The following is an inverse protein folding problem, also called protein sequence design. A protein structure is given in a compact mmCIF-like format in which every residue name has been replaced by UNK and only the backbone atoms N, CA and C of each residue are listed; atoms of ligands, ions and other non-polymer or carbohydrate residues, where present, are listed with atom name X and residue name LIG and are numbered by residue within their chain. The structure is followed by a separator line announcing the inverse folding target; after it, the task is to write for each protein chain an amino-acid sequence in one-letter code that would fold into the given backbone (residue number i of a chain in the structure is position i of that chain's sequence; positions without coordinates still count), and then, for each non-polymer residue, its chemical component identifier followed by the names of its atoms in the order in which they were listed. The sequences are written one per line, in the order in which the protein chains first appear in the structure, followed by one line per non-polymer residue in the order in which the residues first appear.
data_IF_762162977570
#
_entry.id   IF_762162977570
#
_cell.length_a   1.000
_cell.length_b   1.000
_cell.length_c   1.000
_cell.angle_alpha   90.00
_cell.angle_beta   90.00
_cell.angle_gamma   90.00
#
_symmetry.space_group_name_H-M   'P 1'
#
loop_
_entity.id
_entity.type
_entity.pdbx_description
1 polymer ?
#
# COMPACT_ATOMS: atom_id res chain seq x y z
N UNK A 1 0.56 3.23 -2.40
CA UNK A 1 -0.79 3.54 -2.31
C UNK A 1 -0.96 3.61 -3.69
N UNK A 2 -2.31 2.53 -3.96
CA UNK A 2 -2.96 2.51 -4.97
C UNK A 2 -4.53 3.26 -5.29
N UNK A 3 -5.38 3.40 -4.07
CA UNK A 3 -6.45 4.32 -3.72
C UNK A 3 -6.15 5.42 -3.77
N UNK A 4 -5.01 5.94 -3.14
CA UNK A 4 -4.30 7.59 -2.79
C UNK A 4 -4.15 7.91 -4.48
N UNK A 5 -3.52 7.06 -4.93
CA UNK A 5 -2.73 7.34 -6.79
C UNK A 5 -3.76 8.32 -7.38
N UNK A 6 -5.10 6.81 -7.46
CA UNK A 6 -6.20 6.83 -8.02
C UNK A 6 -6.80 8.07 -7.56
N UNK A 7 -6.53 8.46 -6.58
CA UNK A 7 -7.72 9.82 -6.21
C UNK A 7 -7.04 11.08 -6.60
N UNK A 8 -5.50 10.69 -7.20
CA UNK A 8 -5.00 11.90 -7.18
C UNK A 8 -4.66 12.05 -8.61
N UNK A 9 -4.75 11.29 -9.44
CA UNK A 9 -4.43 11.37 -10.62
C UNK A 9 -2.68 10.65 -10.84
N UNK A 10 -2.50 10.02 -9.81
CA UNK A 10 -0.47 10.12 -10.05
C UNK A 10 -0.12 9.13 -10.50
N UNK A 11 -0.28 8.55 -11.94
CA UNK A 11 -0.06 7.12 -11.86
C UNK A 11 1.28 6.86 -11.84
N UNK A 12 2.41 8.03 -12.55
CA UNK A 12 3.75 8.11 -12.48
C UNK A 12 4.72 8.44 -11.53
N UNK A 13 4.22 8.21 -10.21
CA UNK A 13 4.87 8.72 -8.74
C UNK A 13 5.53 7.31 -8.21
N UNK A 14 6.78 7.60 -7.77
CA UNK A 14 7.09 6.30 -7.16
C UNK A 14 6.68 5.95 -5.22
N UNK A 15 6.42 7.55 -5.16
CA UNK A 15 6.43 7.64 -3.49
C UNK A 15 5.02 8.64 -3.60
N UNK A 16 4.19 8.02 -2.66
CA UNK A 16 3.48 8.81 -2.32
C UNK A 16 3.27 9.42 -0.93
N UNK A 17 3.74 10.65 -0.28
CA UNK A 17 4.01 11.58 1.06
C UNK A 17 1.92 11.35 1.61
N UNK A 18 2.74 12.27 2.99
CA UNK A 18 1.76 12.24 3.77
C UNK A 18 0.72 13.88 3.55
N UNK A 19 1.84 14.66 3.05
CA UNK A 19 0.96 15.53 2.36
C UNK A 19 -0.35 15.24 1.53
N UNK A 20 0.09 14.09 0.41
CA UNK A 20 -1.14 13.64 -0.33
C UNK A 20 -2.17 13.34 -0.01
N UNK A 21 -2.20 12.73 1.96
CA UNK A 21 -3.03 12.38 2.43
C UNK A 21 -4.51 12.99 2.67
N UNK A 22 -4.07 14.41 2.22
CA UNK A 22 -5.16 15.02 2.72
C UNK A 22 -6.42 15.50 2.07
N UNK A 23 -6.23 14.75 0.80
CA UNK A 23 -7.76 15.07 -0.29
C UNK A 23 -8.53 14.57 0.07
N UNK A 24 -9.63 15.82 0.29
CA UNK A 24 -10.87 14.82 0.22
C UNK A 24 -11.75 14.35 -1.07
N UNK A 25 -11.65 12.87 -0.84
CA UNK A 25 -12.32 12.26 -2.12
C UNK A 25 -13.15 10.78 -1.07
N UNK A 26 -13.80 10.15 -2.26
CA UNK A 26 -14.62 9.35 -1.50
C UNK A 26 -13.70 7.91 -1.69
N UNK A 27 -12.00 8.24 -2.60
CA UNK A 27 -11.55 6.70 -2.26
C UNK A 27 -10.51 7.16 -1.62
N UNK A 28 -10.51 8.26 -0.94
CA UNK A 28 -9.02 8.74 -0.04
C UNK A 28 -9.27 7.12 1.27
N UNK A 29 -9.02 5.82 1.57
CA UNK A 29 -8.88 5.21 2.57
C UNK A 29 -8.51 5.12 3.93
N UNK A 30 -7.53 6.41 3.96
CA UNK A 30 -6.78 6.55 5.03
C UNK A 30 -7.38 7.70 5.59
N UNK A 31 -8.79 8.53 4.90
CA UNK A 31 -9.99 9.17 5.75
C UNK A 31 -11.38 8.40 6.05
N UNK A 32 -11.48 7.55 4.55
CA UNK A 32 -12.91 6.73 4.78
C UNK A 32 -12.77 5.21 5.16
N UNK A 33 -13.66 4.98 6.40
CA UNK A 33 -13.77 3.52 6.49
C UNK A 33 -14.23 2.41 5.94
N UNK A 34 -13.54 1.62 5.41
CA UNK A 34 -14.14 0.56 4.55
C UNK A 34 -13.12 0.77 3.12
N UNK A 35 -14.45 0.06 2.44
CA UNK A 35 -14.14 -0.36 1.13
C UNK A 35 -14.59 1.25 -0.24
N UNK A 36 -13.71 1.68 -0.88
CA UNK A 36 -14.02 2.86 -1.98
C UNK A 36 -15.35 2.76 -2.07
N UNK A 37 -15.79 3.71 -2.78
CA UNK A 37 -17.47 3.47 -3.97
C UNK A 37 -17.37 2.53 -5.13
N UNK A 38 -16.19 2.45 -5.85
CA UNK A 38 -15.94 1.62 -6.97
C UNK A 38 -14.74 0.99 -7.12
N UNK A 39 -14.23 0.18 -7.86
CA UNK A 39 -13.04 -0.35 -8.38
C UNK A 39 -12.20 0.53 -8.64
N UNK A 40 -10.89 0.65 -8.54
CA UNK A 40 -9.79 1.15 -9.03
C UNK A 40 -8.86 1.21 -10.62
N UNK A 41 -8.99 -0.07 -10.58
CA UNK A 41 -9.05 -1.01 -11.46
C UNK A 41 -9.65 -2.21 -12.35
N UNK A 42 -9.23 -2.72 -13.33
CA UNK A 42 -9.70 -4.40 -13.77
C UNK A 42 -8.78 -5.06 -13.33
N UNK A 43 -9.52 -5.95 -12.11
CA UNK A 43 -8.77 -7.06 -11.83
C UNK A 43 -8.80 -8.01 -13.07
N UNK A 44 -7.16 -8.76 -12.72
CA UNK A 44 -7.86 -10.14 -13.51
C UNK A 44 -8.40 -11.01 -12.69
N UNK A 45 -9.00 -12.35 -13.32
CA UNK A 45 -9.54 -13.64 -12.63
C UNK A 45 -8.89 -13.70 -11.24
N UNK A 46 -7.32 -13.93 -11.50
CA UNK A 46 -6.66 -14.73 -10.54
C UNK A 46 -6.80 -13.57 -9.14
N UNK A 47 -6.95 -12.52 -9.50
CA UNK A 47 -6.94 -11.76 -8.17
C UNK A 47 -8.37 -11.92 -7.30
N UNK A 48 -9.17 -12.24 -8.17
CA UNK A 48 -10.97 -12.64 -7.48
C UNK A 48 -10.90 -13.55 -6.80
N UNK A 49 -10.53 -14.82 -7.34
CA UNK A 49 -9.73 -16.08 -6.55
C UNK A 49 -9.47 -15.97 -5.74
N UNK A 50 -8.41 -15.15 -5.87
CA UNK A 50 -7.46 -15.11 -4.40
C UNK A 50 -8.27 -13.97 -3.23
N UNK A 51 -8.96 -13.39 -3.24
CA UNK A 51 -10.03 -12.59 -2.57
C UNK A 51 -10.84 -13.93 -2.07
N UNK A 52 -11.56 -14.59 -2.99
CA UNK A 52 -12.48 -15.36 -2.63
C UNK A 52 -12.06 -16.50 -1.23
N UNK A 53 -10.56 -16.94 -1.75
CA UNK A 53 -10.41 -18.20 -1.35
C UNK A 53 -9.11 -17.72 -0.11
N UNK A 54 -9.25 -16.65 0.54
CA UNK A 54 -8.08 -15.71 1.13
C UNK A 54 -7.57 -16.85 2.23
N UNK A 55 -6.16 -16.72 2.60
CA UNK A 55 -5.54 -17.38 3.86
C UNK A 55 -5.99 -16.82 4.70
N UNK A 56 -6.56 -17.74 6.13
CA UNK A 56 -6.94 -17.38 6.88
C UNK A 56 -5.34 -16.65 7.64
N UNK A 57 -5.22 -15.61 8.33
CA UNK A 57 -3.83 -15.22 9.32
C UNK A 57 -4.05 -14.29 9.74
N UNK A 58 -3.39 -13.98 10.87
CA UNK A 58 -4.21 -11.98 11.83
C UNK A 58 -3.24 -11.43 11.37
N UNK A 59 -2.78 -11.41 10.25
CA UNK A 59 -1.45 -9.75 9.98
C UNK A 59 -2.49 -8.59 9.47
N UNK A 60 -2.06 -7.64 9.95
CA UNK A 60 -2.96 -6.36 10.22
C UNK A 60 -2.12 -5.60 9.09
N UNK A 61 -0.62 -5.74 9.18
CA UNK A 61 0.14 -4.64 8.58
C UNK A 61 0.86 -5.25 7.56
N UNK A 62 1.54 -4.82 6.36
CA UNK A 62 2.13 -4.95 5.36
C UNK A 62 3.21 -3.95 4.73
N UNK A 63 4.82 -4.09 4.13
CA UNK A 63 4.82 -3.38 3.94
C UNK A 63 5.95 -3.95 2.62
N UNK A 64 6.20 -3.41 1.66
CA UNK A 64 7.53 -4.04 0.73
C UNK A 64 8.53 -4.23 1.16
N UNK A 65 9.26 -5.49 0.81
CA UNK A 65 11.02 -5.69 1.73
C UNK A 65 11.83 -4.85 1.13
N UNK A 66 12.96 -4.52 1.83
CA UNK A 66 13.84 -4.18 1.87
C UNK A 66 14.70 -4.04 1.11
N UNK A 67 14.97 -5.66 0.61
CA UNK A 67 15.81 -6.30 -0.61
C UNK A 67 15.45 -6.02 -1.93
N UNK A 68 14.39 -5.48 -2.33
CA UNK A 68 13.29 -4.40 -3.25
C UNK A 68 13.03 -6.21 -4.68
N UNK A 69 13.25 -7.13 -3.58
CA UNK A 69 12.55 -8.78 -4.76
C UNK A 69 11.41 -8.76 -5.20
N UNK A 70 10.29 -7.28 -4.39
CA UNK A 70 8.97 -7.95 -5.05
C UNK A 70 8.16 -8.56 -4.45
N UNK A 71 8.37 -9.13 -2.97
CA UNK A 71 7.80 -9.65 -1.81
C UNK A 71 7.47 -8.82 -0.89
N UNK A 72 6.70 -8.60 0.05
CA UNK A 72 6.22 -7.95 0.93
C UNK A 72 6.60 -8.67 2.57
N UNK A 73 7.28 -7.83 3.21
CA UNK A 73 7.01 -8.48 4.96
C UNK A 73 5.64 -8.07 5.76
N UNK A 74 5.00 -8.85 6.33
CA UNK A 74 3.87 -8.76 7.17
C UNK A 74 3.90 -9.09 8.60
N UNK A 75 3.19 -8.66 9.17
CA UNK A 75 2.87 -8.02 10.66
C UNK A 75 1.79 -7.78 11.48
N UNK A 76 1.73 -9.09 12.38
CA UNK A 76 0.86 -8.34 13.40
C UNK A 76 0.51 -7.25 14.02
N UNK A 77 1.51 -6.71 14.48
CA UNK A 77 1.78 -5.73 15.32
C UNK A 77 2.17 -4.18 14.95
N UNK A 78 1.65 -3.71 14.79
CA UNK A 78 2.24 -1.94 14.52
C UNK A 78 3.74 -1.61 14.83
N UNK A 79 4.18 -1.90 16.05
CA UNK A 79 5.63 -1.47 16.18
C UNK A 79 6.50 -2.57 15.28
N UNK A 80 5.95 -3.64 14.86
CA UNK A 80 6.77 -4.44 14.09
C UNK A 80 6.93 -4.28 12.70
N UNK A 81 5.39 -3.48 12.15
CA UNK A 81 5.55 -2.90 10.65
C UNK A 81 6.05 -1.46 10.76
N UNK A 82 6.83 -0.62 11.56
CA UNK A 82 7.57 0.69 11.64
C UNK A 82 8.73 -0.12 11.58
N UNK A 83 9.42 -0.49 12.27
CA UNK A 83 10.71 -1.22 12.13
C UNK A 83 10.67 -2.01 10.68
N UNK A 84 9.80 -2.73 9.80
CA UNK A 84 9.94 -3.26 8.75
C UNK A 84 10.08 -2.02 7.97
N UNK A 85 9.02 -0.99 8.19
CA UNK A 85 9.06 0.54 7.15
C UNK A 85 10.06 1.34 6.99
N UNK A 86 10.76 1.30 7.98
CA UNK A 86 12.18 2.08 7.88
C UNK A 86 13.44 1.47 7.68
N UNK A 87 13.23 0.17 7.50
CA UNK A 87 14.32 -0.59 6.89
C UNK A 87 14.30 -0.20 5.38
N UNK A 88 12.73 -0.77 4.88
CA UNK A 88 12.37 -0.58 3.43
C UNK A 88 12.45 1.33 3.15
N UNK A 89 12.12 2.11 3.61
CA UNK A 89 12.47 3.67 3.54
C UNK A 89 14.18 3.66 3.50
N UNK A 90 15.04 3.22 4.18
CA UNK A 90 16.46 3.57 3.91
C UNK A 90 16.85 2.66 2.59
N UNK A 91 16.30 1.38 2.60
CA UNK A 91 16.74 1.13 1.16
C UNK A 91 16.59 1.95 0.45
N UNK A 92 15.34 2.61 -0.05
CA UNK A 92 14.76 3.65 -0.98
C UNK A 92 15.64 4.86 -1.39
N UNK A 93 16.28 5.23 -0.04
CA UNK A 93 17.14 6.30 0.35
C UNK A 93 18.35 6.30 -0.54
N UNK A 94 18.91 4.95 0.03
CA UNK A 94 19.95 4.50 -0.37
C UNK A 94 20.64 4.48 -1.45
N UNK A 95 19.36 4.65 -2.37
CA UNK A 95 19.33 3.60 -4.03
C UNK A 95 18.73 5.23 -4.33
N UNK A 96 18.39 6.66 -3.67
CA UNK A 96 18.00 7.69 -4.36
C UNK A 96 16.89 7.64 -5.27
N UNK A 97 15.81 6.56 -4.81
CA UNK A 97 14.65 6.16 -5.10
C UNK A 97 13.86 7.78 -4.24
N UNK A 98 13.38 8.51 -5.25
CA UNK A 98 12.70 9.68 -4.90
C UNK A 98 11.53 9.70 -5.12
N UNK A 99 10.46 10.83 -5.07
CA UNK A 99 9.04 10.84 -5.63
C UNK A 99 9.17 10.87 -7.08
#
# INVERSE_FOLDING_TARGET
DTTLKFALGLDSVKRVLDRDNIIDSPYNTYRIVGLPPGPINMPEPRFIDAVLNAEKHDFLYFCAKEDLSGYSNFSRTYEQHLVNARRYQRALNERKIFR
#
